data_IF_141986096156
#
_entry.id   IF_141986096156
#
_cell.length_a   1.000
_cell.length_b   1.000
_cell.length_c   1.000
_cell.angle_alpha   90.00
_cell.angle_beta   90.00
_cell.angle_gamma   90.00
#
_symmetry.space_group_name_H-M   'P 1'
#
loop_
_entity.id
_entity.type
_entity.pdbx_description
1 polymer ?
#
# COMPACT_ATOMS: atom_id res chain seq x y z
N UNK A 1 54.29 -16.92 -12.43
CA UNK A 1 53.08 -16.47 -13.06
C UNK A 1 51.82 -16.88 -12.23
N UNK A 2 52.21 -17.87 -11.37
CA UNK A 2 51.16 -18.64 -10.83
C UNK A 2 50.58 -17.49 -9.20
N UNK A 3 51.48 -16.85 -8.62
CA UNK A 3 51.18 -16.11 -7.66
C UNK A 3 50.24 -14.78 -8.13
N UNK A 4 50.57 -14.09 -9.52
CA UNK A 4 49.49 -12.81 -10.11
C UNK A 4 48.21 -13.88 -10.47
N UNK A 5 48.18 -14.40 -10.66
CA UNK A 5 47.20 -15.19 -11.66
C UNK A 5 46.49 -15.70 -9.89
N UNK A 6 46.41 -15.89 -9.28
CA UNK A 6 46.15 -16.41 -7.60
C UNK A 6 44.94 -15.12 -6.87
N UNK A 7 45.94 -14.12 -7.05
CA UNK A 7 45.96 -12.27 -6.76
C UNK A 7 44.81 -11.63 -7.47
N UNK A 8 44.42 -12.32 -8.62
CA UNK A 8 43.61 -11.44 -9.83
C UNK A 8 42.52 -12.08 -9.98
N UNK A 9 42.42 -13.85 -9.20
CA UNK A 9 41.34 -14.55 -9.02
C UNK A 9 40.23 -14.23 -7.77
N UNK A 10 41.20 -13.93 -6.43
CA UNK A 10 40.79 -13.27 -5.31
C UNK A 10 40.16 -12.32 -5.39
N UNK A 11 41.06 -11.09 -5.97
CA UNK A 11 40.25 -9.87 -6.45
C UNK A 11 39.18 -9.95 -6.94
N UNK A 12 38.90 -10.78 -7.91
CA UNK A 12 37.98 -10.72 -8.77
C UNK A 12 36.32 -11.44 -8.24
N UNK A 13 36.83 -12.83 -7.27
CA UNK A 13 35.57 -13.19 -6.55
C UNK A 13 35.33 -12.08 -5.49
N UNK A 14 35.80 -11.25 -4.92
CA UNK A 14 35.55 -10.23 -3.96
C UNK A 14 34.84 -9.61 -4.65
N UNK A 15 35.26 -9.08 -5.79
CA UNK A 15 34.31 -7.71 -6.66
C UNK A 15 32.95 -8.45 -7.00
N UNK A 16 32.83 -9.17 -7.00
CA UNK A 16 31.87 -10.43 -7.68
C UNK A 16 31.00 -10.65 -5.90
N UNK A 17 31.34 -10.81 -4.95
CA UNK A 17 30.31 -11.25 -3.92
C UNK A 17 30.14 -9.74 -3.41
N UNK A 18 30.80 -8.62 -3.48
CA UNK A 18 31.20 -7.58 -3.13
C UNK A 18 29.51 -6.61 -3.86
N UNK A 19 29.84 -6.72 -5.09
CA UNK A 19 28.33 -6.49 -6.10
C UNK A 19 26.76 -7.19 -5.49
N UNK A 20 26.66 -8.64 -5.53
CA UNK A 20 26.09 -9.78 -4.65
C UNK A 20 25.24 -8.69 -3.74
N UNK A 21 26.22 -8.39 -2.75
CA UNK A 21 25.59 -7.18 -1.30
C UNK A 21 25.38 -5.97 -1.69
N UNK A 22 25.78 -5.50 -2.91
CA UNK A 22 25.11 -3.87 -3.09
C UNK A 22 23.64 -3.87 -3.77
N UNK A 23 23.53 -5.32 -4.18
CA UNK A 23 22.15 -5.26 -5.40
C UNK A 23 21.05 -4.98 -4.16
N UNK A 24 21.30 -5.47 -3.05
CA UNK A 24 20.23 -5.68 -2.13
C UNK A 24 19.82 -4.78 -1.69
N UNK A 25 20.24 -3.71 -1.46
CA UNK A 25 20.17 -2.26 -0.92
C UNK A 25 19.63 -1.26 -1.39
N UNK A 26 18.93 -1.24 -2.90
CA UNK A 26 17.85 -0.63 -3.66
C UNK A 26 15.77 -1.15 -3.26
N UNK A 27 15.75 -0.86 -2.18
CA UNK A 27 14.19 -1.12 -2.37
C UNK A 27 13.56 -0.11 -1.98
N UNK A 28 12.59 1.02 -2.35
CA UNK A 28 11.85 2.12 -2.42
C UNK A 28 10.86 1.68 -1.34
N UNK A 29 11.34 0.98 -0.04
CA UNK A 29 10.83 0.92 0.97
C UNK A 29 9.59 1.77 1.56
N UNK A 30 8.43 2.16 1.11
CA UNK A 30 7.96 3.64 1.88
C UNK A 30 7.82 3.30 3.10
N UNK A 31 8.90 4.79 3.59
CA UNK A 31 9.58 4.83 5.07
C UNK A 31 8.40 4.82 5.80
N UNK A 32 7.75 3.79 6.85
CA UNK A 32 6.54 3.51 7.47
C UNK A 32 6.37 4.45 8.05
N UNK A 33 6.95 5.77 8.97
CA UNK A 33 6.29 7.03 8.65
C UNK A 33 6.10 7.95 8.13
N UNK A 34 6.59 7.41 7.50
CA UNK A 34 5.86 8.04 5.68
C UNK A 34 3.86 7.96 5.29
N UNK A 35 3.75 6.80 5.87
CA UNK A 35 2.73 6.30 6.19
C UNK A 35 1.52 7.31 6.89
N UNK A 36 0.41 8.30 6.15
CA UNK A 36 -0.28 8.99 6.95
C UNK A 36 -1.31 8.16 7.38
N UNK A 37 -1.84 7.27 6.37
CA UNK A 37 -2.76 6.36 7.07
C UNK A 37 -3.00 5.17 5.81
N UNK A 38 -3.60 3.76 6.27
CA UNK A 38 -3.61 2.70 5.42
C UNK A 38 -4.92 1.74 6.12
N UNK A 39 -5.72 1.50 5.25
CA UNK A 39 -6.45 1.02 4.96
C UNK A 39 -6.67 -0.60 4.38
N UNK A 40 -6.09 -1.52 5.05
CA UNK A 40 -6.07 -3.01 4.80
C UNK A 40 -7.87 -3.78 4.01
N UNK A 41 -8.43 -3.08 5.18
CA UNK A 41 -9.83 -3.92 5.37
C UNK A 41 -10.28 -5.42 5.13
N UNK A 42 -8.98 -5.71 6.59
CA UNK A 42 -9.17 -7.30 6.25
C UNK A 42 -10.12 -7.74 7.75
N UNK A 43 -11.01 -6.38 8.66
CA UNK A 43 -11.57 -6.80 9.38
C UNK A 43 -12.91 -7.38 9.11
N UNK A 44 -13.38 -7.64 7.92
CA UNK A 44 -13.92 -8.45 7.22
C UNK A 44 -15.77 -8.03 7.93
N UNK A 45 -15.74 -7.64 9.05
CA UNK A 45 -17.14 -7.34 9.91
C UNK A 45 -17.29 -6.26 10.47
N UNK A 46 -18.07 -5.68 10.95
CA UNK A 46 -18.80 -4.16 11.53
C UNK A 46 -18.59 -3.09 10.92
N UNK A 47 -18.95 -2.03 11.47
CA UNK A 47 -18.95 -0.58 10.94
C UNK A 47 -17.58 0.26 11.27
N UNK A 48 -16.16 -0.30 11.45
CA UNK A 48 -15.04 0.17 11.77
C UNK A 48 -13.92 -0.56 10.32
N UNK A 49 -13.40 0.32 10.00
CA UNK A 49 -12.47 0.33 9.01
C UNK A 49 -11.22 0.45 9.92
N UNK A 50 -9.92 -0.15 10.56
CA UNK A 50 -8.96 0.15 11.10
C UNK A 50 -7.95 1.03 10.03
N UNK A 51 -7.07 1.56 10.52
CA UNK A 51 -5.83 2.28 10.03
C UNK A 51 -4.89 0.73 10.68
N UNK A 52 -4.00 0.84 9.58
CA UNK A 52 -2.67 0.03 9.65
C UNK A 52 -1.56 0.32 9.78
N UNK A 53 -1.41 1.94 9.28
CA UNK A 53 -0.14 2.87 9.41
C UNK A 53 0.46 2.89 11.34
N UNK A 54 -0.67 2.75 11.87
CA UNK A 54 -0.48 3.37 13.52
C UNK A 54 -0.78 4.53 13.87
N UNK A 55 -1.14 5.22 13.30
CA UNK A 55 -1.44 6.62 13.49
C UNK A 55 -3.33 6.98 13.91
N UNK A 56 -3.70 6.08 14.60
CA UNK A 56 -5.17 5.50 14.66
C UNK A 56 -6.32 6.28 13.77
N UNK A 57 -5.87 6.56 12.69
CA UNK A 57 -6.71 7.18 11.52
C UNK A 57 -7.70 6.15 10.83
N UNK A 58 -8.54 5.20 12.27
CA UNK A 58 -9.60 4.95 11.83
C UNK A 58 -10.78 5.30 11.16
N UNK A 59 -11.70 4.61 10.05
CA UNK A 59 -12.41 5.19 9.10
C UNK A 59 -14.18 4.31 9.60
N UNK A 60 -15.26 5.17 9.76
CA UNK A 60 -16.17 4.56 10.18
C UNK A 60 -17.08 4.30 8.76
N UNK A 61 -17.76 3.46 8.59
CA UNK A 61 -18.69 3.12 7.67
C UNK A 61 -19.74 3.50 7.64
N UNK A 62 -20.60 4.69 6.82
CA UNK A 62 -21.59 5.28 6.88
C UNK A 62 -22.46 4.59 5.88
N UNK A 63 -23.61 4.40 5.89
CA UNK A 63 -24.01 3.41 5.05
C UNK A 63 -24.36 1.88 5.74
N UNK A 64 -24.70 1.33 4.05
CA UNK A 64 -24.87 -0.32 4.34
C UNK A 64 -23.51 -1.11 3.29
N UNK A 65 -22.81 -0.41 3.74
CA UNK A 65 -21.59 -1.20 2.35
C UNK A 65 -21.27 -2.42 3.02
N UNK A 66 -21.01 -3.51 2.17
CA UNK A 66 -20.59 -5.23 2.56
C UNK A 66 -19.23 -5.05 2.37
N UNK A 67 -19.49 -6.08 3.08
CA UNK A 67 -17.58 -6.86 3.11
C UNK A 67 -17.44 -8.22 2.25
N UNK A 68 -16.61 -8.28 1.58
CA UNK A 68 -16.87 -8.90 0.28
C UNK A 68 -15.33 -9.71 0.04
N UNK A 69 -15.09 -10.37 -0.73
CA UNK A 69 -13.40 -11.00 -0.93
C UNK A 69 -13.04 -9.86 -1.94
N UNK A 70 -11.83 -9.34 -1.34
CA UNK A 70 -11.11 -8.42 -2.24
C UNK A 70 -9.93 -9.18 -2.93
N UNK A 71 -9.15 -8.32 -3.45
CA UNK A 71 -7.97 -8.65 -4.17
C UNK A 71 -6.75 -9.54 -3.25
N UNK A 72 -6.93 -8.84 -1.87
CA UNK A 72 -6.20 -9.58 -1.02
C UNK A 72 -7.57 -9.58 0.40
N UNK A 73 -7.28 -10.47 1.03
CA UNK A 73 -8.46 -11.13 1.69
C UNK A 73 -9.57 -9.93 1.98
N UNK A 74 -10.10 -9.28 2.58
CA UNK A 74 -11.59 -8.51 2.16
C UNK A 74 -11.78 -7.44 1.33
N UNK A 75 -12.32 -6.64 1.35
CA UNK A 75 -13.18 -5.62 0.85
C UNK A 75 -14.37 -4.69 1.23
N UNK A 76 -14.60 -3.80 1.08
CA UNK A 76 -15.77 -3.42 0.59
C UNK A 76 -16.51 -3.04 -0.16
N UNK A 77 -17.49 -3.48 -0.35
CA UNK A 77 -18.23 -3.04 -1.94
C UNK A 77 -19.12 -1.98 -1.52
N UNK A 78 -19.19 -0.71 -2.30
CA UNK A 78 -19.55 0.46 -2.23
C UNK A 78 -21.16 0.51 -3.18
N UNK A 79 -21.97 0.92 -2.36
CA UNK A 79 -23.39 1.07 -3.34
C UNK A 79 -23.85 3.11 -3.30
N UNK A 80 -24.78 3.49 -3.80
CA UNK A 80 -24.62 4.61 -3.91
C UNK A 80 -25.25 4.93 -2.25
N UNK A 81 -24.78 6.20 -1.62
CA UNK A 81 -24.66 6.79 -0.52
C UNK A 81 -23.76 6.31 0.13
N UNK A 82 -23.04 4.98 0.04
CA UNK A 82 -21.97 4.71 0.61
C UNK A 82 -20.80 5.37 1.16
N UNK A 83 -20.03 5.23 1.94
CA UNK A 83 -18.77 5.48 2.47
C UNK A 83 -18.48 5.19 3.46
N UNK A 84 -16.64 5.38 3.54
CA UNK A 84 -15.92 5.23 4.76
C UNK A 84 -15.47 6.78 5.12
N UNK A 85 -15.80 6.89 6.19
CA UNK A 85 -15.69 8.57 6.62
C UNK A 85 -14.32 8.09 7.52
N UNK A 86 -13.05 9.04 7.75
CA UNK A 86 -11.88 9.09 8.24
C UNK A 86 -12.50 10.31 9.21
N UNK A 87 -11.99 10.58 10.33
CA UNK A 87 -12.03 12.34 11.09
C UNK A 87 -10.70 13.00 10.71
N UNK A 88 -10.91 14.12 10.47
CA UNK A 88 -9.66 14.79 9.96
C UNK A 88 -8.68 14.70 10.89
N UNK A 89 -7.33 15.01 10.65
CA UNK A 89 -6.35 14.87 11.29
C UNK A 89 -5.30 15.85 10.43
N UNK A 90 -4.38 16.40 11.54
CA UNK A 90 -3.97 18.15 11.06
C UNK A 90 -2.75 17.24 9.70
N UNK A 91 -2.10 15.89 9.93
CA UNK A 91 -1.51 15.36 8.84
C UNK A 91 -1.81 15.25 7.25
N UNK A 92 -3.40 14.98 7.24
CA UNK A 92 -4.14 15.14 6.35
C UNK A 92 -3.93 16.26 5.44
N UNK A 93 -3.41 17.66 6.18
CA UNK A 93 -3.10 19.23 5.35
C UNK A 93 -1.75 19.26 5.03
N UNK A 94 -1.35 18.17 4.22
CA UNK A 94 -0.50 18.23 3.19
C UNK A 94 -0.31 18.69 1.65
N UNK A 95 0.42 19.72 1.50
CA UNK A 95 0.81 19.79 -0.10
C UNK A 95 1.06 19.28 -0.43
N UNK A 96 1.58 18.04 -0.73
CA UNK A 96 2.10 16.91 -1.61
C UNK A 96 2.08 15.42 -1.23
N UNK A 97 0.97 15.00 -1.48
CA UNK A 97 0.84 13.00 -1.21
C UNK A 97 0.51 12.52 -2.05
N UNK A 98 0.59 11.10 -1.95
CA UNK A 98 0.72 10.03 -2.58
C UNK A 98 -0.76 9.13 -2.69
N UNK A 99 -1.96 9.08 -3.23
CA UNK A 99 -2.81 7.73 -2.83
C UNK A 99 -2.78 6.58 -3.45
N UNK A 100 -3.14 5.43 -3.46
CA UNK A 100 -2.94 4.65 -3.85
C UNK A 100 -4.02 3.67 -3.49
N UNK A 101 -4.64 2.69 -4.43
CA UNK A 101 -5.82 1.86 -3.98
C UNK A 101 -6.05 1.02 -5.13
N UNK A 102 -6.97 -0.18 -4.42
CA UNK A 102 -7.05 -1.06 -5.48
C UNK A 102 -8.33 -0.95 -5.93
N UNK A 103 -8.84 -1.05 -6.85
CA UNK A 103 -10.58 -0.85 -6.88
C UNK A 103 -10.82 -1.59 -8.16
N UNK A 104 -12.29 -2.29 -7.70
CA UNK A 104 -12.42 -2.82 -8.73
C UNK A 104 -14.08 -2.32 -8.94
N UNK A 105 -14.18 -2.18 -10.35
CA UNK A 105 -15.50 -1.48 -11.17
C UNK A 105 -15.94 -2.52 -11.84
N UNK A 106 -16.96 -3.00 -11.35
CA UNK A 106 -17.70 -3.69 -12.52
C UNK A 106 -18.48 -3.07 -13.57
N UNK A 107 -18.71 -4.46 -14.50
CA UNK A 107 -18.49 -3.89 -16.10
C UNK A 107 -19.51 -2.53 -16.32
N UNK A 108 -19.30 -1.49 -16.68
CA UNK A 108 -19.82 -0.73 -16.79
C UNK A 108 -21.25 -0.71 -17.70
N UNK A 109 -22.37 -0.93 -17.13
CA UNK A 109 -23.38 -0.86 -18.35
C UNK A 109 -24.00 -0.07 -19.11
N UNK A 110 -22.63 0.66 -19.41
CA UNK A 110 -23.06 1.78 -20.56
C UNK A 110 -23.96 3.19 -20.03
N UNK A 111 -24.03 3.34 -18.49
CA UNK A 111 -24.86 4.06 -17.94
C UNK A 111 -23.73 5.10 -17.43
N UNK A 112 -23.81 6.19 -17.57
CA UNK A 112 -22.94 7.28 -17.06
C UNK A 112 -23.70 7.80 -15.47
N UNK A 113 -22.95 7.34 -14.47
CA UNK A 113 -23.06 7.97 -13.18
C UNK A 113 -22.19 9.36 -12.81
N UNK A 114 -23.27 10.54 -13.43
CA UNK A 114 -23.37 11.56 -12.50
C UNK A 114 -23.92 11.55 -11.55
N UNK A 115 -23.43 11.48 -10.18
CA UNK A 115 -24.23 11.94 -9.12
C UNK A 115 -23.75 13.83 -8.75
N UNK A 116 -24.74 14.64 -9.55
CA UNK A 116 -24.84 15.87 -8.73
C UNK A 116 -24.88 15.37 -7.34
#
# INVERSE_FOLDING_TARGET
MLRKMLILSFSFIYCLALSIVVTNLSEAIPKPESIIGAWLFDEGKGDEVKDSSGKERNGKIIGNAKWISGKFGKALEFTPGNKVEIPHADDFTTSTFTLMAWINIPKATGQWHSTS
#
